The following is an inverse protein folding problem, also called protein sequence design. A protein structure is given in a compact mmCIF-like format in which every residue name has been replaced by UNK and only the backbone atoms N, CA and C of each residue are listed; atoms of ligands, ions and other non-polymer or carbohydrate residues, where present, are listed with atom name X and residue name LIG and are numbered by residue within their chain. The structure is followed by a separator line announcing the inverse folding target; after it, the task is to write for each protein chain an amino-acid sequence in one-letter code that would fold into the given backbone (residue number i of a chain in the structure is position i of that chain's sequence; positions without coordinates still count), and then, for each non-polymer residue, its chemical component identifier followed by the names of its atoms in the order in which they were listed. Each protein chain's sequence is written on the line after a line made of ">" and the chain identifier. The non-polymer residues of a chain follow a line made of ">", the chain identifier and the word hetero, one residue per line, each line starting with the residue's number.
data_IF_265246018627
#
_entry.id   IF_265246018627
#
_cell.length_a   1.000
_cell.length_b   1.000
_cell.length_c   1.000
_cell.angle_alpha   90.00
_cell.angle_beta   90.00
_cell.angle_gamma   90.00
#
_symmetry.space_group_name_H-M   'P 1'
#
loop_
_entity.id
_entity.type
_entity.pdbx_description
1 polymer ?
#
# COMPACT_ATOMS: atom_id res chain seq x y z
N UNK A 1 20.65 -5.18 -2.22
CA UNK A 1 19.65 -4.00 -2.35
C UNK A 1 19.21 -3.44 -3.33
N UNK A 2 18.13 -4.09 -4.08
CA UNK A 2 17.93 -3.38 -5.23
C UNK A 2 17.57 -1.92 -5.46
N UNK A 3 17.84 -1.69 -6.69
CA UNK A 3 17.31 0.30 -6.53
C UNK A 3 15.97 0.20 -7.11
N UNK A 4 15.30 1.34 -7.16
CA UNK A 4 13.80 1.46 -7.88
C UNK A 4 13.74 1.26 -8.97
N UNK A 5 14.91 1.89 -10.33
CA UNK A 5 14.57 1.53 -11.11
C UNK A 5 14.54 0.24 -11.94
N UNK A 6 15.87 -0.74 -11.06
CA UNK A 6 15.98 -2.11 -11.25
C UNK A 6 15.16 -2.81 -10.94
N UNK A 7 13.93 -2.42 -9.67
CA UNK A 7 12.50 -2.80 -9.27
C UNK A 7 11.65 -2.84 -10.40
N UNK A 8 11.46 -1.84 -11.05
CA UNK A 8 10.47 -1.12 -11.94
C UNK A 8 10.62 -1.68 -13.09
N UNK A 9 11.88 -2.14 -13.88
CA UNK A 9 12.50 -2.56 -15.17
C UNK A 9 12.34 -4.33 -14.83
N UNK A 10 12.21 -5.06 -14.03
CA UNK A 10 12.25 -5.89 -13.84
C UNK A 10 10.63 -6.25 -13.46
N UNK A 11 9.90 -5.77 -12.91
CA UNK A 11 8.20 -5.71 -12.42
C UNK A 11 7.54 -5.38 -14.04
N UNK A 12 8.27 -4.85 -14.85
CA UNK A 12 7.60 -4.36 -16.38
C UNK A 12 7.46 -5.81 -17.49
N UNK A 13 8.21 -6.86 -16.69
CA UNK A 13 8.77 -7.94 -17.60
C UNK A 13 6.92 -8.54 -17.77
N UNK A 14 6.57 -8.35 -16.19
CA UNK A 14 5.37 -9.62 -15.92
C UNK A 14 4.23 -8.67 -16.15
N UNK A 15 3.76 -7.55 -17.10
CA UNK A 15 2.88 -6.99 -16.86
C UNK A 15 1.83 -8.04 -18.08
N UNK A 16 0.25 -8.10 -17.71
CA UNK A 16 -0.60 -9.24 -17.97
C UNK A 16 0.00 -10.55 -17.74
N UNK A 17 0.66 -10.47 -17.06
CA UNK A 17 1.18 -12.23 -16.23
C UNK A 17 -0.09 -12.46 -15.03
N UNK A 18 -0.88 -13.58 -14.44
CA UNK A 18 -1.53 -13.99 -13.92
C UNK A 18 -0.13 -14.10 -12.73
N UNK A 19 -0.28 -13.26 -11.61
CA UNK A 19 0.58 -13.84 -10.60
C UNK A 19 0.40 -14.86 -9.87
N UNK A 20 -0.80 -15.96 -9.71
CA UNK A 20 -1.16 -16.99 -9.43
C UNK A 20 0.14 -18.34 -9.99
N UNK A 21 0.70 -18.05 -11.40
CA UNK A 21 1.53 -18.69 -11.24
C UNK A 21 2.93 -18.95 -10.90
N UNK A 22 3.19 -17.35 -10.68
CA UNK A 22 4.43 -16.82 -9.67
C UNK A 22 4.49 -17.19 -8.14
N UNK A 23 2.79 -17.11 -7.59
CA UNK A 23 3.09 -17.68 -6.57
C UNK A 23 3.59 -19.04 -6.03
N UNK A 24 2.65 -20.16 -7.35
CA UNK A 24 3.49 -20.81 -7.25
C UNK A 24 5.01 -21.48 -7.67
N UNK A 25 5.05 -20.44 -8.48
CA UNK A 25 6.97 -21.02 -8.58
C UNK A 25 7.75 -20.48 -7.58
N UNK A 26 7.38 -19.47 -6.79
CA UNK A 26 7.99 -18.78 -5.41
C UNK A 26 7.61 -19.64 -4.21
N UNK A 27 6.43 -20.50 -4.35
CA UNK A 27 5.65 -21.19 -3.23
C UNK A 27 5.33 -20.50 -2.25
N UNK A 28 5.04 -19.70 -2.43
CA UNK A 28 3.83 -18.31 -1.70
C UNK A 28 2.50 -19.20 -1.72
N UNK A 29 2.40 -18.94 -0.49
CA UNK A 29 0.43 -19.58 -0.02
C UNK A 29 -0.28 -18.51 0.07
N UNK A 30 -1.12 -19.33 -1.43
CA UNK A 30 -2.18 -18.54 -1.64
C UNK A 30 -3.66 -18.39 -0.73
N UNK A 31 -3.76 -19.60 -0.50
CA UNK A 31 -4.51 -20.35 0.59
C UNK A 31 -4.65 -20.82 1.43
N UNK A 32 -5.00 -20.51 2.72
CA UNK A 32 -4.14 -21.25 4.37
C UNK A 32 -6.11 -21.53 4.42
N UNK A 33 -6.04 -22.94 5.14
CA UNK A 33 -7.55 -23.77 5.36
C UNK A 33 -9.39 -22.98 4.80
N UNK A 34 -8.75 -22.70 3.76
CA UNK A 34 -9.70 -22.29 2.98
C UNK A 34 -9.89 -20.68 2.84
N UNK A 35 -8.72 -19.67 3.35
CA UNK A 35 -8.72 -18.84 3.42
C UNK A 35 -8.20 -18.13 2.35
N UNK A 36 -8.43 -17.20 1.82
CA UNK A 36 -7.34 -16.26 1.27
C UNK A 36 -6.28 -16.09 1.81
N UNK A 37 -4.69 -15.50 1.77
CA UNK A 37 -4.09 -15.08 2.26
C UNK A 37 -4.36 -13.73 1.06
N UNK A 38 -4.50 -12.25 2.29
CA UNK A 38 -4.68 -11.22 1.34
C UNK A 38 -2.85 -10.82 1.08
N UNK A 39 -2.25 -11.06 1.43
CA UNK A 39 -1.04 -10.76 1.32
C UNK A 39 -0.18 -11.11 0.21
N UNK A 40 -0.63 -12.30 -0.28
CA UNK A 40 0.17 -12.83 -1.29
C UNK A 40 0.82 -12.52 -2.74
N UNK A 41 0.15 -11.75 -3.08
CA UNK A 41 0.65 -10.32 -4.13
C UNK A 41 1.39 -10.09 -4.48
N UNK A 42 1.73 -8.86 -2.80
CA UNK A 42 2.58 -8.33 -2.69
C UNK A 42 3.61 -9.23 -2.21
N UNK A 43 3.92 -9.91 -1.78
CA UNK A 43 4.98 -11.20 -1.51
C UNK A 43 5.42 -11.55 -3.25
N UNK A 44 4.49 -12.05 -4.02
CA UNK A 44 4.78 -11.83 -5.27
C UNK A 44 5.37 -10.93 -6.13
N UNK A 45 4.96 -10.00 -5.69
CA UNK A 45 5.04 -8.98 -6.68
C UNK A 45 6.67 -8.22 -6.20
N UNK A 46 7.32 -8.51 -4.43
CA UNK A 46 8.92 -8.16 -4.12
C UNK A 46 9.72 -9.49 -4.62
N UNK A 47 9.36 -10.53 -5.03
CA UNK A 47 10.25 -11.79 -5.19
C UNK A 47 10.35 -11.51 -6.69
N UNK A 48 9.23 -10.50 -7.74
CA UNK A 48 9.23 -10.37 -8.97
C UNK A 48 10.25 -8.73 -9.30
N UNK A 49 10.10 -8.26 -8.04
CA UNK A 49 11.09 -7.21 -8.42
C UNK A 49 12.61 -7.36 -8.18
N UNK A 50 13.32 -8.49 -7.20
CA UNK A 50 14.32 -8.56 -7.15
C UNK A 50 14.41 -8.27 -5.84
N UNK A 51 13.59 -8.69 -4.58
CA UNK A 51 13.24 -8.75 -2.95
C UNK A 51 12.92 -9.93 -2.42
N UNK A 52 13.73 -10.29 -1.63
CA UNK A 52 13.07 -11.12 -0.85
C UNK A 52 12.25 -10.92 0.25
N UNK A 53 11.32 -11.94 0.70
CA UNK A 53 10.45 -11.38 1.51
C UNK A 53 10.67 -11.47 2.90
N UNK A 54 10.41 -10.51 3.51
CA UNK A 54 10.49 -10.39 4.94
C UNK A 54 9.96 -9.49 5.46
N UNK A 55 9.85 -9.16 7.13
CA UNK A 55 8.77 -8.92 7.99
C UNK A 55 9.53 -7.14 8.20
N UNK A 56 10.57 -6.71 7.79
CA UNK A 56 11.35 -5.49 8.51
C UNK A 56 10.30 -4.25 8.41
N UNK A 57 10.93 -3.31 8.92
CA UNK A 57 10.02 -2.44 9.14
C UNK A 57 10.85 -1.08 7.89
N UNK A 58 11.90 -1.59 7.20
CA UNK A 58 12.57 -0.61 6.23
C UNK A 58 12.18 -0.71 5.30
N UNK A 59 11.98 0.75 4.39
CA UNK A 59 11.62 0.23 3.05
C UNK A 59 12.05 -0.72 2.04
N UNK A 60 11.19 -1.52 1.60
CA UNK A 60 11.35 -2.50 0.72
C UNK A 60 12.62 -2.70 -0.16
N UNK A 61 12.92 -1.59 -0.90
CA UNK A 61 14.39 -1.58 -1.35
C UNK A 61 15.26 0.03 -1.28
N UNK A 62 16.35 0.04 -2.23
CA UNK A 62 16.96 1.38 -1.56
C UNK A 62 16.38 2.38 -2.32
N UNK A 63 15.59 2.88 -1.29
CA UNK A 63 15.02 4.44 -1.01
C UNK A 63 14.07 3.95 -1.97
N UNK A 64 13.14 3.52 -1.88
CA UNK A 64 11.75 3.15 -2.24
C UNK A 64 10.72 2.13 -1.03
N UNK A 65 9.37 2.10 -1.27
CA UNK A 65 8.32 1.22 -0.97
C UNK A 65 7.58 0.75 -1.75
N UNK A 66 7.88 -0.59 -2.01
CA UNK A 66 6.40 -1.77 -3.29
C UNK A 66 5.24 -1.67 -2.51
N UNK A 67 3.96 -0.96 -3.27
CA UNK A 67 2.73 -1.09 -2.98
C UNK A 67 1.70 -1.71 -4.27
N UNK A 68 0.98 -2.69 -3.46
CA UNK A 68 0.47 -3.73 -4.85
C UNK A 68 -1.07 -3.00 -4.07
N UNK A 69 -2.13 -2.84 -5.35
CA UNK A 69 -3.76 -2.50 -4.62
C UNK A 69 -4.32 -3.55 -6.09
N UNK A 70 -5.50 -3.92 -5.61
CA UNK A 70 -6.37 -4.77 -6.47
C UNK A 70 -7.39 -3.65 -6.78
N UNK A 71 -7.27 -3.89 -8.30
CA UNK A 71 -8.34 -2.49 -9.34
C UNK A 71 -9.66 -3.55 -10.07
N UNK A 72 -10.87 -2.73 -10.01
CA UNK A 72 -11.78 -3.34 -10.60
C UNK A 72 -12.02 -3.08 -12.00
N UNK A 73 -12.39 -3.38 -12.79
CA UNK A 73 -13.02 -2.71 -14.63
C UNK A 73 -14.34 -2.32 -14.13
N UNK A 74 -14.58 -1.23 -13.94
CA UNK A 74 -16.40 -0.58 -13.95
C UNK A 74 -16.92 -0.93 -15.69
N UNK A 75 -18.28 -0.92 -15.63
CA UNK A 75 -19.31 -0.69 -17.16
C UNK A 75 -18.67 0.10 -18.20
N UNK A 76 -18.15 1.03 -18.10
CA UNK A 76 -17.70 1.82 -19.02
C UNK A 76 -16.43 1.75 -19.25
N UNK A 77 -15.91 0.62 -18.81
CA UNK A 77 -14.25 0.25 -19.48
C UNK A 77 -13.74 1.06 -18.25
N UNK A 78 -13.14 1.69 -17.58
CA UNK A 78 -12.48 2.29 -17.11
C UNK A 78 -12.15 1.33 -15.22
N UNK A 79 -10.87 1.65 -15.09
CA UNK A 79 -10.60 0.78 -13.50
C UNK A 79 -10.83 1.57 -12.73
N UNK A 80 -10.49 0.88 -11.39
CA UNK A 80 -11.07 1.93 -10.29
C UNK A 80 -10.16 0.96 -8.76
N UNK A 81 -9.91 1.40 -7.68
CA UNK A 81 -9.04 0.82 -7.01
C UNK A 81 -10.13 0.05 -6.47
N UNK A 82 -10.42 -1.23 -5.76
CA UNK A 82 -11.49 -2.13 -5.67
C UNK A 82 -11.36 -1.85 -3.99
N UNK A 83 -9.99 -1.54 -3.09
CA UNK A 83 -10.07 -1.67 -1.73
C UNK A 83 -8.98 -0.06 -2.06
N UNK A 84 -8.56 0.20 -0.21
CA UNK A 84 -7.96 1.18 0.24
C UNK A 84 -6.13 0.59 0.41
N UNK A 85 -5.34 1.07 0.02
CA UNK A 85 -4.07 0.61 0.31
C UNK A 85 -3.45 1.16 1.79
N UNK A 86 -3.01 -0.51 2.26
CA UNK A 86 -2.10 -0.28 3.93
C UNK A 86 -0.91 0.42 3.48
N UNK A 87 -0.37 1.19 3.80
CA UNK A 87 0.79 2.36 4.37
C UNK A 87 1.85 1.77 5.17
N UNK A 88 1.33 2.04 6.43
CA UNK A 88 2.03 0.96 7.93
C UNK A 88 1.11 1.09 9.04
N UNK A 89 1.87 0.27 9.73
CA UNK A 89 1.08 0.14 11.39
C UNK A 89 1.14 1.53 12.36
N UNK A 90 0.28 2.10 12.52
CA UNK A 90 0.33 2.71 13.96
C UNK A 90 1.12 2.38 14.96
N UNK A 91 2.38 2.92 15.12
CA UNK A 91 2.34 2.81 16.89
C UNK A 91 1.82 3.92 17.20
N UNK A 92 1.37 3.98 18.79
CA UNK A 92 0.87 5.04 19.44
C UNK A 92 1.86 5.70 19.93
N UNK A 93 2.94 5.10 20.59
CA UNK A 93 3.92 5.62 21.52
C UNK A 93 4.87 6.83 19.99
N UNK A 94 5.20 6.42 18.61
CA UNK A 94 5.84 6.70 17.97
C UNK A 94 4.75 8.03 17.57
N UNK A 95 3.80 7.92 17.48
CA UNK A 95 2.72 8.98 16.97
C UNK A 95 2.28 10.03 18.32
N UNK A 96 3.00 9.83 19.27
CA UNK A 96 3.06 10.87 20.54
C UNK A 96 4.12 11.39 20.04
N UNK A 97 5.39 10.60 19.94
CA UNK A 97 6.87 10.92 20.05
C UNK A 97 7.06 12.26 18.90
N UNK A 98 6.55 11.41 17.55
CA UNK A 98 6.82 12.39 16.53
C UNK A 98 5.66 13.15 15.65
N UNK A 99 5.69 14.39 16.16
CA UNK A 99 5.11 15.59 16.08
C UNK A 99 5.22 16.04 14.46
N UNK A 100 6.49 15.74 13.97
CA UNK A 100 6.67 16.39 12.51
C UNK A 100 6.78 15.02 11.20
N UNK A 101 5.55 15.57 10.71
CA UNK A 101 5.27 14.57 9.62
C UNK A 101 6.04 14.11 9.15
N UNK A 102 7.22 14.82 8.58
CA UNK A 102 8.35 14.61 7.48
C UNK A 102 9.22 13.72 8.17
N UNK A 103 9.76 13.27 9.52
CA UNK A 103 9.91 12.36 10.16
C UNK A 103 9.75 10.77 10.80
N UNK A 104 8.20 10.85 10.31
CA UNK A 104 7.31 9.96 10.73
C UNK A 104 7.89 8.86 9.84
N UNK A 105 7.30 7.63 10.18
CA UNK A 105 7.36 6.30 9.53
C UNK A 105 6.44 5.92 8.21
N UNK A 106 5.04 7.04 8.46
CA UNK A 106 4.24 6.94 7.67
C UNK A 106 5.15 7.85 5.96
N UNK A 107 5.51 9.20 6.30
CA UNK A 107 6.22 9.84 5.23
C UNK A 107 7.28 8.93 4.84
N UNK A 108 8.18 8.08 5.49
CA UNK A 108 9.49 7.18 4.93
C UNK A 108 8.48 6.22 4.29
N UNK A 109 7.37 5.81 4.17
CA UNK A 109 6.58 4.76 3.50
C UNK A 109 5.94 5.21 2.27
N UNK A 110 5.30 6.39 2.19
CA UNK A 110 4.98 7.63 1.39
C UNK A 110 5.95 8.14 0.26
N UNK A 111 6.66 8.81 0.56
CA UNK A 111 8.21 9.87 -0.36
C UNK A 111 7.90 9.19 -1.17
N UNK A 112 8.22 7.82 -1.19
CA UNK A 112 8.48 7.36 -2.69
C UNK A 112 8.54 5.55 -2.87
N UNK A 113 7.20 5.56 -4.13
CA UNK A 113 6.47 4.08 -4.17
C UNK A 113 6.77 3.99 -5.42
N UNK A 114 7.33 2.25 -5.39
CA UNK A 114 6.90 1.62 -6.60
C UNK A 114 5.65 0.64 -6.32
N UNK A 115 4.39 1.28 -7.32
CA UNK A 115 3.15 0.87 -7.23
C UNK A 115 2.71 0.22 -8.23
N UNK A 116 2.21 -1.49 -7.99
CA UNK A 116 1.88 -2.33 -8.83
C UNK A 116 -0.01 -2.49 -9.12
N UNK A 117 -0.32 -2.12 -9.72
CA UNK A 117 -1.99 -2.30 -9.79
C UNK A 117 -2.36 -4.06 -10.26
N UNK A 118 -2.84 -4.75 -9.73
CA UNK A 118 -3.12 -5.86 -9.75
C UNK A 118 -4.73 -6.48 -9.95
N UNK A 119 -5.28 -7.02 -11.29
CA UNK A 119 -6.75 -6.96 -11.59
C UNK A 119 -7.54 -7.30 -10.92
N UNK A 120 -8.25 -7.19 -10.57
CA UNK A 120 -9.41 -8.30 -9.33
C UNK A 120 -10.60 -8.19 -10.61
N UNK A 121 -11.25 -10.05 -10.69
CA UNK A 121 -11.94 -10.17 -11.82
C UNK A 121 -12.87 -10.83 -10.85
N UNK A 122 -12.64 -11.74 -10.36
CA UNK A 122 -14.12 -12.30 -9.15
C UNK A 122 -13.38 -12.97 -7.38
N UNK A 123 -14.23 -13.22 -6.77
CA UNK A 123 -13.86 -13.89 -5.66
C UNK A 123 -12.71 -14.78 -5.34
N UNK A 124 -12.77 -15.40 -5.80
CA UNK A 124 -11.56 -16.57 -6.41
C UNK A 124 -10.46 -16.21 -6.62
N UNK A 125 -10.31 -15.06 -7.91
CA UNK A 125 -8.95 -13.92 -7.78
C UNK A 125 -8.15 -15.38 -8.71
N UNK A 126 -8.95 -16.23 -9.67
CA UNK A 126 -8.60 -17.00 -10.55
C UNK A 126 -7.44 -16.80 -11.96
N UNK A 127 -7.57 -15.23 -11.90
CA UNK A 127 -6.71 -14.37 -12.84
C UNK A 127 -6.55 -13.18 -12.41
N UNK A 128 -5.85 -13.49 -11.68
CA UNK A 128 -5.12 -11.82 -10.81
C UNK A 128 -3.80 -11.52 -11.16
N UNK A 129 -4.35 -10.91 -12.65
CA UNK A 129 -3.12 -10.36 -13.64
C UNK A 129 -2.50 -9.18 -13.02
N UNK A 130 -0.97 -8.74 -13.10
CA UNK A 130 -0.13 -7.60 -12.95
C UNK A 130 -0.80 -6.28 -13.96
N UNK A 131 -1.83 -5.59 -13.80
CA UNK A 131 -2.13 -4.45 -14.77
C UNK A 131 -1.18 -3.43 -15.25
N UNK A 132 -0.51 -2.91 -14.39
CA UNK A 132 0.34 -1.84 -14.24
C UNK A 132 1.60 -1.80 -13.39
N UNK A 133 2.48 -0.95 -13.49
CA UNK A 133 3.79 -0.35 -12.62
C UNK A 133 3.48 0.56 -13.09
N UNK A 134 3.36 1.88 -11.75
CA UNK A 134 3.92 2.88 -11.86
C UNK A 134 5.33 3.10 -10.66
N UNK A 135 5.68 4.65 -10.78
CA UNK A 135 6.36 4.75 -9.34
C UNK A 135 6.11 6.51 -9.21
N UNK A 136 5.94 6.82 -7.77
CA UNK A 136 5.42 8.07 -7.32
C UNK A 136 6.07 8.65 -6.11
N UNK A 137 6.95 9.37 -6.45
CA UNK A 137 6.91 10.61 -5.79
C UNK A 137 6.41 11.56 -4.95
N UNK A 138 6.39 11.49 -4.10
CA UNK A 138 5.88 13.14 -3.46
C UNK A 138 6.77 14.08 -2.69
N UNK A 139 6.53 15.11 -3.97
CA UNK A 139 7.33 16.36 -3.71
C UNK A 139 7.26 17.02 -2.12
N UNK A 140 8.03 17.32 -1.53
CA UNK A 140 7.77 18.19 0.14
C UNK A 140 6.98 19.23 -0.01
N UNK A 141 7.10 19.70 -0.95
CA UNK A 141 6.09 21.00 -1.28
C UNK A 141 4.92 20.56 -1.86
N UNK A 142 4.53 19.93 -2.13
CA UNK A 142 3.38 19.39 -2.79
C UNK A 142 2.13 19.86 -2.32
N UNK A 143 1.20 20.40 -2.82
CA UNK A 143 0.03 20.34 -2.35
C UNK A 143 -0.92 19.23 -2.17
N UNK A 144 -0.87 18.22 -2.48
CA UNK A 144 -1.22 16.78 -2.06
C UNK A 144 -0.79 16.21 -0.48
N UNK A 145 0.62 16.66 -0.76
CA UNK A 145 1.24 16.55 0.55
C UNK A 145 1.29 17.07 1.89
N UNK A 146 1.03 18.01 1.70
CA UNK A 146 0.47 19.15 2.88
C UNK A 146 -0.85 18.52 3.49
N UNK A 147 -1.95 18.33 2.03
CA UNK A 147 -2.84 17.52 3.20
C UNK A 147 -3.03 16.55 3.38
N UNK A 148 -2.25 15.71 3.27
CA UNK A 148 -1.68 14.37 4.27
C UNK A 148 -0.87 14.40 5.33
N UNK A 149 -0.49 15.67 5.40
CA UNK A 149 0.60 16.13 6.59
C UNK A 149 -0.46 16.74 7.87
N UNK A 150 -2.06 17.36 7.20
CA UNK A 150 -2.94 17.90 7.97
C UNK A 150 -3.55 16.50 8.86
N UNK A 151 -4.04 15.43 7.47
CA UNK A 151 -4.39 14.40 8.41
C UNK A 151 -3.89 13.85 9.12
N UNK A 152 -2.19 13.72 9.02
CA UNK A 152 -1.70 12.77 10.01
C UNK A 152 -1.44 13.49 11.35
N UNK A 153 -1.64 14.97 11.46
CA UNK A 153 -2.01 15.68 12.20
C UNK A 153 -2.86 16.11 12.91
N UNK A 154 -4.06 15.41 12.68
CA UNK A 154 -5.50 15.37 12.96
C UNK A 154 -5.76 13.86 13.44
N UNK A 155 -5.31 13.56 13.05
CA UNK A 155 -5.05 11.61 13.87
C UNK A 155 -4.30 11.67 14.80
N UNK A 156 -3.37 12.03 14.76
CA UNK A 156 -2.49 12.49 15.80
C UNK A 156 -3.04 12.94 17.08
N UNK A 157 -3.57 14.17 17.03
CA UNK A 157 -4.56 15.15 18.01
C UNK A 157 -5.89 14.48 18.28
N UNK A 158 -6.56 14.03 17.72
CA UNK A 158 -7.45 12.58 18.01
C UNK A 158 -6.99 11.42 19.00
N UNK A 159 -5.58 10.98 18.64
CA UNK A 159 -4.97 10.07 19.40
C UNK A 159 -5.07 10.10 20.66
N UNK A 160 -4.79 11.74 20.86
CA UNK A 160 -4.17 12.35 22.51
C UNK A 160 -4.82 12.98 23.18
N UNK A 161 -6.33 13.27 22.34
CA UNK A 161 -7.53 13.44 23.17
C UNK A 161 -8.13 12.87 23.40
N UNK A 162 -8.92 11.65 21.99
CA UNK A 162 -9.75 10.82 22.29
C UNK A 162 -9.24 9.47 22.83
N UNK A 163 -7.28 8.59 22.45
CA UNK A 163 -7.02 7.56 22.75
C UNK A 163 -7.17 6.93 21.57
N UNK A 164 -6.00 5.78 21.87
CA UNK A 164 -5.66 5.21 20.39
C UNK A 164 -7.12 4.49 19.96
N UNK A 165 -7.86 3.89 21.17
CA UNK A 165 -8.45 2.37 20.88
C UNK A 165 -10.07 3.07 20.06
N UNK A 166 -10.00 4.66 20.07
CA UNK A 166 -11.20 5.42 19.64
C UNK A 166 -11.07 5.65 18.06
N UNK A 167 -9.86 6.10 17.61
CA UNK A 167 -9.27 5.74 16.08
C UNK A 167 -10.12 5.27 15.13
N UNK A 168 -11.01 6.03 14.46
CA UNK A 168 -11.49 5.28 13.25
C UNK A 168 -11.30 5.78 12.26
N UNK A 169 -11.84 4.80 11.24
CA UNK A 169 -11.71 5.25 9.40
C UNK A 169 -12.26 6.63 9.12
N UNK A 170 -12.89 6.92 9.87
CA UNK A 170 -13.74 8.29 9.21
C UNK A 170 -12.85 8.91 9.25
N UNK A 171 -12.00 9.51 9.89
CA UNK A 171 -10.54 10.46 9.63
C UNK A 171 -10.08 10.43 8.83
N UNK A 172 -9.51 11.76 8.18
CA UNK A 172 -8.84 12.26 7.45
C UNK A 172 -9.14 12.13 5.99
N UNK A 173 -9.16 12.90 5.23
CA UNK A 173 -9.32 13.34 3.98
C UNK A 173 -8.54 12.24 2.96
N UNK A 174 -7.47 11.99 3.21
CA UNK A 174 -6.85 11.27 2.26
C UNK A 174 -6.09 10.20 2.89
N UNK A 175 -6.06 9.90 3.65
CA UNK A 175 -5.46 8.54 4.77
C UNK A 175 -6.05 8.79 6.06
N UNK A 176 -6.11 7.31 6.55
CA UNK A 176 -7.25 6.91 7.53
C UNK A 176 -6.78 5.75 8.57
N UNK A 177 -7.04 5.86 9.79
CA UNK A 177 -6.63 4.37 10.61
C UNK A 177 -7.60 3.88 10.20
N UNK A 178 -7.26 2.43 10.26
CA UNK A 178 -7.96 1.15 9.80
C UNK A 178 -7.62 0.22 10.88
N UNK A 179 -8.51 -1.00 11.85
CA UNK A 179 -8.03 -2.19 12.10
C UNK A 179 -7.66 -2.74 11.08
N UNK A 180 -6.14 -3.64 11.53
CA UNK A 180 -5.04 -4.02 10.69
C UNK A 180 -4.97 -5.36 11.43
N UNK A 181 -5.58 -6.81 10.98
CA UNK A 181 -5.00 -7.76 11.86
C UNK A 181 -6.34 -8.74 12.24
N UNK A 182 -5.99 -10.17 12.82
CA UNK A 182 -7.59 -10.54 12.99
C UNK A 182 -8.78 -10.23 13.17
N UNK A 183 -9.84 -10.38 13.48
CA UNK A 183 -11.13 -10.35 13.61
C UNK A 183 -10.88 -10.10 15.14
N UNK A 184 -11.38 -8.55 15.76
CA UNK A 184 -10.99 -8.18 17.15
C UNK A 184 -9.81 -7.73 17.13
N UNK A 185 -8.99 -7.55 16.22
CA UNK A 185 -7.83 -6.84 16.56
C UNK A 185 -7.83 -5.58 16.98
N UNK A 186 -7.29 -4.32 17.91
CA UNK A 186 -6.78 -3.43 18.30
C UNK A 186 -6.11 -3.00 17.42
N UNK A 187 -4.77 -3.31 17.01
CA UNK A 187 -4.06 -2.89 16.16
C UNK A 187 -4.91 -1.80 15.06
N UNK A 188 -3.76 -1.34 14.20
CA UNK A 188 -4.33 0.10 13.55
C UNK A 188 -3.04 0.25 12.59
N UNK A 189 -3.28 0.73 11.36
CA UNK A 189 -2.70 1.06 10.45
C UNK A 189 -3.18 2.42 9.91
N UNK A 190 -2.44 3.36 9.01
CA UNK A 190 -2.97 3.89 8.01
C UNK A 190 -2.89 3.14 7.08
N UNK A 191 -4.09 3.97 6.16
CA UNK A 191 -4.61 3.26 5.24
C UNK A 191 -4.80 4.78 4.25
N UNK A 192 -4.42 4.76 3.07
CA UNK A 192 -4.81 5.33 2.00
C UNK A 192 -5.77 5.64 1.40
N UNK A 193 -6.66 6.21 0.98
CA UNK A 193 -8.45 6.36 0.65
C UNK A 193 -8.68 6.31 -1.18
N UNK A 194 -9.27 5.64 -1.36
CA UNK A 194 -9.43 5.07 -2.37
C UNK A 194 -9.11 6.22 -3.38
N UNK A 195 -9.21 7.67 -3.25
CA UNK A 195 -9.03 8.68 -3.84
C UNK A 195 -7.43 9.42 -4.19
N UNK A 196 -6.76 8.96 -3.08
CA UNK A 196 -5.30 9.14 -3.29
C UNK A 196 -4.69 8.03 -3.96
N UNK A 197 -5.44 6.73 -3.67
CA UNK A 197 -4.70 5.28 -4.78
C UNK A 197 -4.90 5.89 -6.35
N UNK A 198 -6.41 6.55 -6.21
CA UNK A 198 -6.37 6.52 -7.31
C UNK A 198 -5.36 8.20 -8.03
N UNK A 199 -5.04 8.85 -7.78
CA UNK A 199 -3.86 9.83 -7.83
C UNK A 199 -3.15 9.41 -8.07
N UNK A 200 -2.17 8.74 -7.23
CA UNK A 200 -0.99 8.04 -7.57
C UNK A 200 -0.75 6.88 -8.37
N UNK A 201 -1.78 6.22 -8.69
CA UNK A 201 -2.06 5.56 -10.11
C UNK A 201 -2.36 5.81 -11.91
N UNK A 202 -3.44 7.62 -11.47
CA UNK A 202 -2.97 8.44 -12.60
C UNK A 202 -2.01 8.60 -12.98
N UNK A 203 -0.62 9.22 -11.95
CA UNK A 203 0.57 9.85 -12.12
C UNK A 203 1.03 8.81 -13.05
N UNK A 204 0.57 7.93 -13.81
CA UNK A 204 1.49 7.52 -14.73
C UNK A 204 2.38 7.85 -15.86
N UNK A 205 2.12 8.94 -16.21
CA UNK A 205 2.70 9.99 -17.23
C UNK A 205 2.73 11.28 -17.16
N UNK A 206 2.64 11.89 -15.46
CA UNK A 206 3.41 13.12 -15.65
C UNK A 206 4.74 13.48 -15.71
#
# INVERSE_FOLDING_TARGET
>A
MITRIQAIENLKKYIGDNLLKWAEFYGITVFKNGKQNKGWKGLVLERLAGLENDNKKAPNGLGFELKSVAFKKMQNGNITPKETMAITMINPQELLDTSDFYKSHLWEKLKSLVFCANLWLEENQEDSKLLAITSFDFLENGNLIKEIEEDYNFIRKKMIEDGFENLTGKYGKWIQPRTKGAKNSTSRAFYARKDLVKIIFNNINA
#
